data_IF_913496347361
#
_entry.id   IF_913496347361
#
_cell.length_a   1.000
_cell.length_b   1.000
_cell.length_c   1.000
_cell.angle_alpha   90.00
_cell.angle_beta   90.00
_cell.angle_gamma   90.00
#
_symmetry.space_group_name_H-M   'P 1'
#
loop_
_entity.id
_entity.type
_entity.pdbx_description
1 polymer ?
#
# COMPACT_ATOMS: atom_id res chain seq x y z
N UNK A 1 18.33 -0.75 -13.06
CA UNK A 1 17.05 -1.15 -12.13
C UNK A 1 16.42 0.02 -11.89
N UNK A 2 14.92 0.16 -12.09
CA UNK A 2 13.78 1.10 -11.65
C UNK A 2 13.77 1.51 -10.16
N UNK A 3 13.86 2.32 -9.70
CA UNK A 3 13.40 2.37 -8.04
C UNK A 3 12.04 2.75 -7.80
N UNK A 4 11.37 2.35 -7.12
CA UNK A 4 9.77 2.23 -6.86
C UNK A 4 10.13 2.94 -4.97
N UNK A 5 8.72 3.80 -4.67
CA UNK A 5 8.37 4.20 -3.33
C UNK A 5 6.57 3.44 -3.31
N UNK A 6 6.71 2.51 -2.28
CA UNK A 6 5.30 2.54 -1.73
C UNK A 6 5.15 4.10 -0.55
N UNK A 7 4.16 4.24 -0.63
CA UNK A 7 2.90 5.15 0.42
C UNK A 7 1.97 4.73 0.80
N UNK A 8 1.73 4.89 1.63
CA UNK A 8 0.66 5.32 2.47
C UNK A 8 -0.47 6.50 1.81
N UNK A 9 -1.06 6.02 1.44
CA UNK A 9 -1.94 6.92 0.50
C UNK A 9 -0.97 7.86 -0.51
N UNK A 10 -1.30 8.96 -0.49
CA UNK A 10 -0.24 9.93 -1.10
C UNK A 10 0.66 10.77 -0.61
N UNK A 11 1.00 10.71 0.25
CA UNK A 11 2.04 11.40 1.46
C UNK A 11 3.00 10.37 2.12
N UNK A 12 2.95 9.44 2.66
CA UNK A 12 3.97 8.64 3.57
C UNK A 12 4.54 7.83 3.17
N UNK A 13 5.61 8.16 2.76
CA UNK A 13 6.49 6.97 2.06
C UNK A 13 6.39 6.10 3.53
N UNK A 14 6.44 4.39 2.95
CA UNK A 14 6.16 3.39 3.73
C UNK A 14 8.22 2.75 3.43
N UNK A 15 8.38 2.68 2.08
CA UNK A 15 9.46 1.65 1.58
C UNK A 15 9.71 2.29 0.34
N UNK A 16 10.97 2.06 -0.22
CA UNK A 16 11.66 2.95 -1.34
C UNK A 16 12.93 1.30 -1.44
N UNK A 17 12.50 0.49 -2.60
CA UNK A 17 12.92 -0.27 -3.24
C UNK A 17 13.38 -0.55 -4.88
N UNK A 18 14.18 -1.57 -5.01
CA UNK A 18 14.47 -1.70 -6.67
C UNK A 18 13.82 -2.63 -6.95
N UNK A 19 13.88 -2.99 -8.56
CA UNK A 19 12.70 -3.99 -8.92
C UNK A 19 13.23 -4.04 -10.56
N UNK A 20 13.55 -5.13 -11.44
CA UNK A 20 13.57 -5.06 -12.49
C UNK A 20 12.66 -4.83 -13.31
N UNK A 21 11.61 -4.83 -13.13
CA UNK A 21 10.37 -4.47 -14.25
C UNK A 21 9.03 -4.04 -13.08
N UNK A 22 8.28 -3.39 -13.95
CA UNK A 22 6.73 -3.17 -13.13
C UNK A 22 5.87 -3.96 -12.56
N UNK A 23 5.90 -5.48 -13.12
CA UNK A 23 5.00 -6.03 -12.80
C UNK A 23 5.65 -6.64 -11.33
N UNK A 24 6.47 -6.81 -11.09
CA UNK A 24 8.06 -7.17 -10.21
C UNK A 24 7.09 -6.32 -8.91
N UNK A 25 7.38 -5.20 -9.21
CA UNK A 25 7.26 -3.68 -8.38
C UNK A 25 5.79 -3.82 -7.65
N UNK A 26 5.17 -4.24 -8.62
CA UNK A 26 3.41 -4.46 -8.33
C UNK A 26 3.50 -5.27 -7.20
N UNK A 27 3.23 -7.08 -7.69
CA UNK A 27 3.54 -8.04 -6.77
C UNK A 27 4.38 -7.91 -5.21
N UNK A 28 5.53 -6.95 -5.85
CA UNK A 28 5.65 -6.94 -4.29
C UNK A 28 5.35 -5.68 -3.21
N UNK A 29 4.84 -4.63 -3.89
CA UNK A 29 4.12 -3.67 -3.26
C UNK A 29 2.90 -3.98 -2.84
N UNK A 30 2.05 -5.14 -3.39
CA UNK A 30 0.62 -6.07 -2.85
C UNK A 30 1.22 -6.77 -1.55
N UNK A 31 2.24 -7.48 -1.62
CA UNK A 31 2.50 -7.90 -0.62
C UNK A 31 3.14 -7.36 0.92
N UNK A 32 3.92 -6.25 0.42
CA UNK A 32 3.94 -4.87 1.79
C UNK A 32 2.67 -4.38 2.09
N UNK A 33 1.39 -4.36 0.90
CA UNK A 33 0.80 -3.61 1.69
C UNK A 33 -0.32 -4.28 2.26
N UNK A 34 -0.29 -5.62 2.47
CA UNK A 34 -0.81 -7.28 3.02
C UNK A 34 -0.62 -7.06 4.46
N UNK A 35 1.05 -7.10 4.11
CA UNK A 35 1.56 -7.38 5.33
C UNK A 35 1.91 -6.17 6.56
N UNK A 36 1.75 -5.22 5.94
CA UNK A 36 1.91 -3.59 6.80
C UNK A 36 0.44 -3.92 7.82
N UNK A 37 1.03 -3.37 9.59
CA UNK A 37 0.77 -3.80 10.29
C UNK A 37 -0.12 -2.73 10.73
N UNK A 38 -1.48 -3.23 10.30
CA UNK A 38 -2.84 -1.54 10.14
C UNK A 38 -3.41 -1.76 11.92
N UNK A 39 -3.37 -0.20 12.71
CA UNK A 39 -4.10 0.35 13.64
C UNK A 39 -5.49 0.58 12.99
N UNK A 40 -6.79 -0.08 13.38
CA UNK A 40 -7.53 0.17 12.67
C UNK A 40 -8.36 1.03 12.81
N UNK A 41 -7.86 2.58 13.57
CA UNK A 41 -7.79 3.61 14.26
C UNK A 41 -7.97 4.70 12.92
N UNK A 42 -6.28 4.34 12.27
CA UNK A 42 -5.56 4.81 11.03
C UNK A 42 -6.03 4.71 10.20
N UNK A 43 -6.87 3.65 9.29
CA UNK A 43 -7.56 3.76 8.19
C UNK A 43 -8.63 4.58 7.87
N UNK A 44 -9.89 4.79 9.24
CA UNK A 44 -11.41 5.51 9.30
C UNK A 44 -10.69 7.01 8.79
N UNK A 45 -9.47 7.63 9.28
CA UNK A 45 -9.61 9.18 9.42
C UNK A 45 -8.58 9.41 7.97
N UNK A 46 -7.49 8.54 7.40
CA UNK A 46 -6.70 9.16 6.60
C UNK A 46 -6.04 8.58 5.23
N UNK A 47 -6.43 7.17 5.28
CA UNK A 47 -5.52 6.37 4.47
C UNK A 47 -5.53 5.30 3.87
N UNK A 48 -6.56 5.00 3.28
CA UNK A 48 -7.72 3.70 3.01
C UNK A 48 -6.94 3.14 1.61
N UNK A 49 -6.06 3.43 0.88
CA UNK A 49 -5.15 3.06 -0.05
C UNK A 49 -3.86 3.35 0.02
N UNK A 50 -2.66 2.30 -0.98
CA UNK A 50 -1.75 3.01 -0.42
C UNK A 50 -1.10 3.06 -2.40
N UNK A 51 -0.33 3.87 -2.63
CA UNK A 51 0.13 4.12 -3.58
C UNK A 51 1.46 3.63 -4.25
N UNK A 52 1.69 2.98 -5.20
CA UNK A 52 3.08 2.51 -6.11
C UNK A 52 3.48 3.22 -6.73
N UNK A 53 4.81 4.29 -6.94
CA UNK A 53 5.48 5.04 -7.74
C UNK A 53 6.94 4.73 -8.02
N UNK A 54 6.57 4.78 -9.49
CA UNK A 54 8.02 4.72 -9.57
C UNK A 54 9.01 6.17 -9.86
N UNK A 55 9.89 6.12 -9.55
CA UNK A 55 10.83 7.52 -9.20
C UNK A 55 11.13 8.23 -10.24
N UNK A 56 11.05 8.01 -11.47
CA UNK A 56 10.87 8.45 -13.10
C UNK A 56 9.58 9.28 -13.23
N UNK A 57 8.66 8.96 -12.37
CA UNK A 57 7.01 9.45 -12.20
C UNK A 57 6.47 9.16 -13.56
N UNK A 58 6.63 7.85 -14.18
CA UNK A 58 6.22 7.06 -14.96
C UNK A 58 5.24 6.35 -14.58
N UNK A 59 5.18 5.89 -13.57
CA UNK A 59 3.95 5.07 -12.96
C UNK A 59 3.43 5.42 -11.76
N UNK A 60 2.06 4.93 -11.41
CA UNK A 60 1.17 5.76 -10.07
C UNK A 60 -0.08 4.13 -10.46
N UNK A 61 0.48 3.67 -9.45
CA UNK A 61 -0.69 2.79 -9.24
C UNK A 61 -0.59 2.75 -7.79
N UNK A 62 -2.86 2.80 -7.51
CA UNK A 62 -3.36 2.66 -6.54
C UNK A 62 -3.59 1.18 -6.25
N UNK A 63 -3.31 0.86 -4.96
CA UNK A 63 -3.23 -0.55 -4.12
C UNK A 63 -4.37 0.08 -2.95
N UNK A 64 -5.60 -0.93 -3.45
CA UNK A 64 -6.40 -0.81 -1.88
C UNK A 64 -6.32 -2.11 -1.45
N UNK A 65 -5.94 -1.90 0.17
CA UNK A 65 -5.41 -2.10 1.00
C UNK A 65 -6.65 -3.40 1.79
N UNK A 66 -6.79 -4.65 1.92
CA UNK A 66 -7.84 -5.26 2.17
C UNK A 66 -8.04 -5.19 3.87
N UNK A 67 -8.76 -4.51 3.92
CA UNK A 67 -9.93 -4.22 5.29
C UNK A 67 -10.49 -5.39 5.27
N UNK A 68 -10.18 -6.65 6.12
CA UNK A 68 -10.86 -8.00 6.80
C UNK A 68 -12.19 -6.47 7.28
N UNK A 69 -13.39 -6.80 6.83
CA UNK A 69 -14.85 -6.26 7.31
C UNK A 69 -14.53 -7.23 8.44
N UNK A 70 -14.01 -6.31 9.72
CA UNK A 70 -14.48 -7.23 11.38
C UNK A 70 -15.45 -7.77 11.19
N UNK A 71 -15.54 -8.82 11.68
CA UNK A 71 -16.70 -9.70 12.36
C UNK A 71 -17.47 -8.44 12.94
N UNK A 72 -18.32 -8.16 12.42
CA UNK A 72 -19.56 -7.14 13.03
C UNK A 72 -19.33 -8.29 14.58
N UNK A 73 -18.93 -7.70 15.48
CA UNK A 73 -19.01 -8.41 17.28
C UNK A 73 -20.52 -8.38 17.08
N UNK A 74 -21.31 -9.68 17.39
CA UNK A 74 -22.49 -10.04 17.65
C UNK A 74 -22.56 -9.09 19.10
N UNK A 75 -22.87 -8.11 19.26
CA UNK A 75 -23.24 -7.56 20.73
C UNK A 75 -24.84 -7.56 20.79
N UNK A 76 -25.56 -7.85 21.64
CA UNK A 76 -26.59 -8.12 21.87
C UNK A 76 -28.06 -7.96 21.32
#
# INVERSE_FOLDING_TARGET
MPSYRLLAGSATVLEVFDMEDDRQAIDYARQLSVAFPWEPRTFRVRWGYFQLERRDGYLWQMLFAWVPQGQSSNVS
#
